data_IF_071309197465
#
_entry.id   IF_071309197465
#
_cell.length_a   1.000
_cell.length_b   1.000
_cell.length_c   1.000
_cell.angle_alpha   90.00
_cell.angle_beta   90.00
_cell.angle_gamma   90.00
#
_symmetry.space_group_name_H-M   'P 1'
#
loop_
_entity.id
_entity.type
_entity.pdbx_description
1 polymer ?
#
# COMPACT_ATOMS: atom_id res chain seq x y z
N UNK A 1 44.99 -63.35 -9.83
CA UNK A 1 45.44 -62.35 -9.37
C UNK A 1 43.77 -60.83 -9.63
N UNK A 2 43.21 -60.95 -7.67
CA UNK A 2 41.53 -60.12 -8.31
C UNK A 2 42.29 -58.63 -7.50
N UNK A 3 42.28 -57.46 -8.43
CA UNK A 3 42.48 -56.09 -7.95
C UNK A 3 41.41 -55.65 -8.00
N UNK A 4 40.99 -55.46 -6.21
CA UNK A 4 39.97 -54.58 -5.31
C UNK A 4 39.78 -53.29 -6.09
N UNK A 5 39.17 -52.53 -6.95
CA UNK A 5 39.05 -51.02 -6.61
C UNK A 5 38.00 -50.68 -5.46
N UNK A 6 38.79 -50.01 -5.12
CA UNK A 6 38.50 -49.21 -4.23
C UNK A 6 38.49 -47.93 -4.58
N UNK A 7 36.94 -48.15 -4.59
CA UNK A 7 35.89 -46.18 -5.18
C UNK A 7 36.05 -45.42 -4.14
N UNK A 8 36.77 -44.49 -3.70
CA UNK A 8 36.48 -43.30 -2.63
C UNK A 8 35.19 -42.61 -3.32
N UNK A 9 34.60 -42.78 -2.78
CA UNK A 9 33.01 -42.08 -2.75
C UNK A 9 33.63 -40.82 -1.93
N UNK A 10 33.93 -39.57 -2.63
CA UNK A 10 34.09 -38.50 -2.00
C UNK A 10 32.58 -37.84 -1.67
N UNK A 11 32.12 -37.98 -0.57
CA UNK A 11 30.73 -37.29 0.32
C UNK A 11 31.37 -35.72 -0.05
N UNK A 12 31.54 -35.19 -0.71
CA UNK A 12 31.46 -33.51 -0.70
C UNK A 12 29.85 -33.39 0.43
N UNK A 13 30.07 -33.42 1.60
CA UNK A 13 28.99 -33.02 2.42
C UNK A 13 29.29 -31.53 2.46
N UNK A 14 29.15 -30.53 1.45
CA UNK A 14 28.67 -29.36 1.87
C UNK A 14 28.51 -28.87 3.41
N UNK A 15 28.92 -28.38 4.14
CA UNK A 15 28.99 -28.31 4.94
C UNK A 15 27.62 -26.57 5.01
N UNK A 16 26.08 -26.91 5.06
CA UNK A 16 25.57 -25.95 4.98
C UNK A 16 26.24 -24.97 6.35
N UNK A 17 26.30 -23.85 5.97
CA UNK A 17 26.82 -23.08 6.60
C UNK A 17 25.33 -22.25 6.69
N UNK A 18 24.91 -21.99 8.21
CA UNK A 18 23.82 -22.05 8.29
C UNK A 18 23.34 -20.60 8.25
N UNK A 19 22.73 -20.68 7.55
CA UNK A 19 22.90 -18.98 6.37
C UNK A 19 21.54 -17.89 7.08
N UNK A 20 22.44 -17.25 8.25
CA UNK A 20 21.61 -16.05 9.09
C UNK A 20 21.37 -15.10 8.09
N UNK A 21 20.67 -14.14 8.00
CA UNK A 21 20.15 -13.18 7.42
C UNK A 21 21.52 -12.12 7.27
N UNK A 22 21.76 -11.64 6.62
CA UNK A 22 23.07 -10.71 5.91
C UNK A 22 22.84 -9.83 6.52
N UNK A 23 23.82 -9.22 7.12
CA UNK A 23 24.12 -7.82 7.82
C UNK A 23 24.26 -7.43 6.27
N UNK A 24 23.89 -6.17 6.24
CA UNK A 24 24.12 -5.26 5.21
C UNK A 24 24.38 -3.43 5.58
N UNK A 25 25.93 -3.36 4.58
CA UNK A 25 26.19 -1.73 4.78
C UNK A 25 25.98 -1.39 3.37
N UNK A 26 26.08 0.30 3.41
CA UNK A 26 25.57 0.96 2.88
C UNK A 26 26.27 0.82 1.37
N UNK A 27 28.11 0.64 1.98
CA UNK A 27 29.02 0.18 0.99
C UNK A 27 29.04 -0.93 -0.53
N UNK A 28 27.81 -1.68 0.63
CA UNK A 28 27.75 -3.31 -0.05
C UNK A 28 26.32 -3.26 -0.43
N UNK A 29 25.34 -2.78 -0.54
CA UNK A 29 24.14 -3.02 -0.36
C UNK A 29 23.43 -3.27 -1.82
N UNK A 30 23.93 -2.44 -3.24
CA UNK A 30 22.89 -2.79 -4.21
C UNK A 30 23.89 -4.22 -4.78
N UNK A 31 25.43 -4.10 -4.43
CA UNK A 31 26.10 -5.38 -5.15
C UNK A 31 26.06 -6.73 -4.46
N UNK A 32 25.50 -6.71 -3.13
CA UNK A 32 25.17 -8.23 -2.00
C UNK A 32 23.98 -8.24 -2.80
N UNK A 33 22.89 -7.38 -3.08
CA UNK A 33 21.80 -7.67 -3.25
C UNK A 33 21.64 -8.21 -5.15
N UNK A 34 22.41 -7.68 -5.87
CA UNK A 34 23.01 -7.89 -7.40
C UNK A 34 23.44 -9.27 -7.65
N UNK A 35 24.54 -9.77 -6.15
CA UNK A 35 25.15 -10.86 -6.67
C UNK A 35 24.24 -12.29 -6.32
N UNK A 36 22.77 -12.32 -6.24
CA UNK A 36 22.01 -13.59 -6.02
C UNK A 36 20.60 -13.33 -6.85
N UNK A 37 20.31 -14.13 -7.52
CA UNK A 37 19.21 -14.19 -8.36
C UNK A 37 18.03 -14.52 -7.19
N UNK A 38 16.87 -14.10 -7.33
CA UNK A 38 15.50 -14.14 -6.43
C UNK A 38 14.98 -12.79 -5.82
N UNK A 39 14.76 -12.91 -4.66
CA UNK A 39 13.90 -11.47 -3.96
C UNK A 39 14.58 -11.69 -2.46
N UNK A 40 14.88 -10.31 -1.79
CA UNK A 40 15.18 -9.73 -1.05
C UNK A 40 14.17 -9.66 0.07
N UNK A 41 14.50 -10.19 1.46
CA UNK A 41 13.30 -10.28 2.69
C UNK A 41 14.35 -8.95 3.40
N UNK A 42 14.24 -7.96 3.50
CA UNK A 42 15.17 -7.04 3.98
C UNK A 42 14.22 -6.29 5.97
N UNK A 43 14.81 -6.47 6.60
CA UNK A 43 14.67 -6.09 7.77
C UNK A 43 15.15 -4.40 8.13
N UNK A 44 14.70 -3.44 7.99
CA UNK A 44 15.63 -2.38 8.40
C UNK A 44 14.85 -1.83 10.27
N UNK A 45 16.04 -1.68 11.04
CA UNK A 45 15.73 -1.91 12.51
C UNK A 45 16.55 -1.00 12.84
N UNK A 46 16.23 -0.79 14.77
CA UNK A 46 17.16 0.04 15.58
C UNK A 46 17.76 -1.19 16.95
N UNK A 47 18.49 -1.02 17.25
CA UNK A 47 19.27 -2.09 18.46
C UNK A 47 18.52 -1.90 19.58
N UNK A 48 18.41 -0.35 19.79
CA UNK A 48 17.25 -0.30 20.91
C UNK A 48 15.65 -0.81 20.86
N UNK A 49 15.46 -0.87 19.64
CA UNK A 49 14.03 -1.42 19.92
C UNK A 49 13.47 -2.75 20.14
N UNK A 50 12.73 -2.50 20.92
CA UNK A 50 12.07 -4.05 21.67
C UNK A 50 11.88 -4.76 20.49
N UNK A 51 10.18 -4.61 19.84
CA UNK A 51 10.09 -5.29 18.67
C UNK A 51 11.45 -5.92 17.77
N UNK A 52 12.15 -4.99 17.46
CA UNK A 52 13.25 -5.45 16.65
C UNK A 52 14.12 -6.56 17.11
N UNK A 53 14.25 -6.70 18.81
CA UNK A 53 15.13 -7.61 19.36
C UNK A 53 14.63 -9.00 19.35
N UNK A 54 12.69 -9.02 19.85
CA UNK A 54 12.00 -9.85 19.65
C UNK A 54 11.99 -10.66 18.05
N UNK A 55 11.71 -9.73 16.98
CA UNK A 55 12.38 -10.44 15.86
C UNK A 55 13.69 -10.85 15.32
N UNK A 56 14.66 -10.69 16.01
CA UNK A 56 16.04 -11.58 15.37
C UNK A 56 16.10 -12.55 15.13
N UNK A 57 16.01 -13.17 16.80
CA UNK A 57 16.27 -14.72 16.33
C UNK A 57 15.19 -15.50 15.70
N UNK A 58 13.30 -14.88 15.22
CA UNK A 58 13.06 -15.30 14.64
C UNK A 58 12.86 -14.89 12.98
N UNK A 59 14.00 -13.78 12.58
CA UNK A 59 14.14 -13.91 11.18
C UNK A 59 15.62 -14.57 11.05
N UNK A 60 16.36 -14.88 12.01
CA UNK A 60 17.69 -15.61 11.37
C UNK A 60 17.06 -17.17 11.50
N UNK A 61 16.09 -17.58 12.22
CA UNK A 61 15.65 -18.47 11.97
C UNK A 61 15.16 -19.48 10.92
N UNK A 62 14.16 -18.15 9.89
CA UNK A 62 13.78 -18.20 9.28
C UNK A 62 14.78 -18.18 7.66
N UNK A 63 15.84 -17.54 7.88
CA UNK A 63 16.47 -17.51 7.15
C UNK A 63 17.25 -18.71 7.07
N UNK A 64 17.50 -18.82 8.18
CA UNK A 64 18.00 -20.50 7.77
C UNK A 64 17.40 -21.55 7.45
N UNK A 65 16.19 -21.88 7.77
CA UNK A 65 15.68 -22.62 7.17
C UNK A 65 15.08 -22.59 5.42
N UNK A 66 15.08 -21.67 5.13
CA UNK A 66 14.30 -21.05 3.90
C UNK A 66 15.50 -21.23 2.90
N UNK A 67 17.19 -20.90 3.17
CA UNK A 67 18.11 -21.39 2.83
C UNK A 67 18.35 -22.94 2.65
N UNK A 68 17.84 -23.58 3.80
CA UNK A 68 18.42 -25.33 3.84
C UNK A 68 17.08 -25.25 3.20
N UNK A 69 16.00 -25.01 2.37
CA UNK A 69 15.07 -25.52 1.71
C UNK A 69 15.80 -25.17 -0.08
N UNK A 70 16.58 -24.41 -0.16
CA UNK A 70 16.90 -23.81 -1.45
C UNK A 70 16.03 -23.12 -2.48
N UNK A 71 15.09 -22.31 -1.43
CA UNK A 71 14.66 -21.10 -2.20
C UNK A 71 15.07 -20.28 -2.60
N UNK A 72 14.45 -19.71 -3.74
CA UNK A 72 15.55 -18.09 -4.43
C UNK A 72 14.49 -16.99 -3.46
N UNK A 73 15.02 -16.43 -2.09
CA UNK A 73 14.54 -16.06 -1.55
C UNK A 73 15.83 -15.55 -0.25
N UNK A 74 16.14 -14.28 -0.23
CA UNK A 74 17.60 -14.17 0.68
C UNK A 74 17.13 -13.05 1.25
N UNK A 75 17.71 -13.42 2.94
CA UNK A 75 17.39 -12.61 4.18
C UNK A 75 18.44 -11.65 4.52
N UNK A 76 17.95 -10.31 4.16
CA UNK A 76 19.08 -9.62 4.81
C UNK A 76 18.40 -8.60 6.22
N UNK A 77 19.47 -7.60 6.51
CA UNK A 77 19.50 -6.75 7.73
C UNK A 77 19.72 -5.63 7.65
N UNK A 78 19.39 -4.57 8.39
CA UNK A 78 20.74 -2.95 8.42
C UNK A 78 19.71 -2.69 9.33
N UNK A 79 20.78 -1.67 9.96
CA UNK A 79 20.78 -0.99 11.17
C UNK A 79 20.66 0.15 10.32
N UNK A 80 19.45 1.28 10.78
CA UNK A 80 19.54 2.37 10.69
C UNK A 80 19.45 3.46 11.70
N UNK A 81 20.24 3.48 12.29
CA UNK A 81 20.65 3.93 13.24
C UNK A 81 22.14 4.54 13.26
N UNK A 82 23.08 3.76 12.06
CA UNK A 82 24.37 4.31 11.70
C UNK A 82 24.02 5.21 10.97
N UNK A 83 24.54 6.60 10.74
CA UNK A 83 24.96 7.34 9.97
C UNK A 83 24.56 6.93 8.80
N UNK A 84 25.84 6.40 8.10
CA UNK A 84 26.19 5.80 6.65
C UNK A 84 24.74 5.49 6.03
N UNK A 85 24.02 4.18 7.12
CA UNK A 85 23.10 3.64 6.45
C UNK A 85 21.80 4.53 6.21
N UNK A 86 22.17 6.12 6.20
CA UNK A 86 20.38 6.82 6.11
C UNK A 86 19.89 7.11 4.60
N UNK A 87 21.13 7.23 3.75
CA UNK A 87 20.66 7.02 2.66
C UNK A 87 19.43 6.21 2.00
N UNK A 88 19.97 4.49 2.43
CA UNK A 88 19.52 3.42 2.09
C UNK A 88 17.91 3.12 2.82
N UNK A 89 17.55 3.51 4.47
CA UNK A 89 16.96 3.33 4.88
C UNK A 89 15.85 4.43 4.48
N UNK A 90 16.20 5.51 3.88
CA UNK A 90 15.38 6.82 3.00
C UNK A 90 14.80 6.46 2.17
N UNK A 91 15.52 5.83 1.49
CA UNK A 91 15.37 5.24 -0.19
C UNK A 91 13.88 3.96 -0.13
N UNK A 92 13.94 3.05 1.16
CA UNK A 92 13.12 2.61 1.22
C UNK A 92 11.83 2.88 2.15
N UNK A 93 11.56 4.41 2.97
CA UNK A 93 11.19 4.97 3.58
C UNK A 93 10.59 3.85 4.85
N UNK A 94 11.58 4.00 5.53
CA UNK A 94 11.55 3.48 6.98
C UNK A 94 11.07 4.21 8.15
N UNK A 95 9.63 4.30 8.03
CA UNK A 95 9.07 5.56 9.34
C UNK A 95 8.90 4.79 10.34
N UNK A 96 9.64 3.53 10.81
CA UNK A 96 9.42 2.96 11.79
C UNK A 96 9.65 1.62 12.05
N UNK A 97 10.36 1.23 13.06
CA UNK A 97 10.98 -0.12 13.33
C UNK A 97 10.53 -1.24 13.79
N UNK A 98 10.35 -2.41 13.96
CA UNK A 98 11.17 -3.39 12.33
C UNK A 98 10.46 -2.65 11.23
N UNK A 99 10.86 -1.89 9.91
CA UNK A 99 10.17 -2.06 8.52
C UNK A 99 11.18 -3.12 8.17
N UNK A 100 10.01 -3.95 7.24
CA UNK A 100 10.09 -5.24 6.88
C UNK A 100 9.95 -5.08 5.02
N UNK A 101 10.80 -5.36 4.10
CA UNK A 101 10.34 -4.61 2.47
C UNK A 101 10.92 -6.41 1.66
N UNK A 102 10.13 -6.25 0.77
CA UNK A 102 10.71 -7.38 -0.11
C UNK A 102 11.18 -6.38 -1.33
N UNK A 103 12.29 -6.84 -1.75
CA UNK A 103 13.35 -6.13 -2.68
C UNK A 103 13.36 -7.09 -3.56
N UNK A 104 13.48 -6.45 -5.10
CA UNK A 104 14.71 -7.30 -6.21
C UNK A 104 16.21 -6.84 -6.03
N UNK A 105 16.75 -8.11 -6.83
CA UNK A 105 18.10 -7.46 -6.76
C UNK A 105 18.52 -6.82 -6.84
N UNK A 106 17.67 -5.69 -8.14
CA UNK A 106 18.19 -4.34 -8.99
C UNK A 106 18.08 -3.44 -7.63
N UNK A 107 17.42 -4.06 -6.14
CA UNK A 107 17.49 -2.77 -5.48
C UNK A 107 15.90 -2.30 -5.77
N UNK A 108 15.00 -2.53 -6.13
CA UNK A 108 14.11 -1.84 -6.65
C UNK A 108 12.79 -2.75 -5.75
N UNK A 109 12.45 -1.64 -4.64
CA UNK A 109 11.03 -1.75 -3.82
C UNK A 109 9.92 -2.46 -4.67
N UNK A 110 10.18 -4.08 -4.38
CA UNK A 110 8.92 -4.47 -4.63
C UNK A 110 7.44 -4.44 -3.96
N UNK A 111 7.91 -4.45 -2.72
CA UNK A 111 6.32 -4.31 -1.73
C UNK A 111 6.84 -4.12 -0.54
N UNK A 112 5.97 -3.89 0.46
CA UNK A 112 6.31 -4.08 1.88
C UNK A 112 5.90 -5.62 1.85
N UNK A 113 6.36 -6.10 3.41
CA UNK A 113 5.91 -7.58 3.97
C UNK A 113 4.95 -7.36 4.48
N UNK A 114 3.74 -8.59 3.99
CA UNK A 114 2.46 -8.80 4.24
C UNK A 114 2.78 -9.68 5.61
N UNK A 115 3.28 -11.24 5.57
CA UNK A 115 3.54 -12.08 6.33
C UNK A 115 3.33 -11.71 7.88
N UNK A 116 3.31 -13.13 8.53
CA UNK A 116 3.29 -12.91 9.71
C UNK A 116 5.09 -13.03 10.11
N UNK A 117 4.38 -12.39 11.73
CA UNK A 117 5.82 -11.71 12.51
C UNK A 117 6.71 -13.16 13.34
N UNK A 118 6.09 -14.64 13.34
CA UNK A 118 6.44 -15.19 14.04
C UNK A 118 7.76 -15.91 13.12
N UNK A 119 8.07 -17.17 13.16
CA UNK A 119 8.99 -17.65 12.17
C UNK A 119 8.30 -18.44 11.09
N UNK A 120 7.48 -19.13 11.59
CA UNK A 120 6.40 -19.63 10.69
C UNK A 120 5.99 -18.94 9.74
N UNK A 121 5.51 -18.20 9.93
CA UNK A 121 4.45 -16.57 9.02
C UNK A 121 5.74 -16.46 8.36
N UNK A 122 7.11 -16.02 8.81
CA UNK A 122 7.89 -15.71 7.73
C UNK A 122 8.43 -16.90 6.56
N UNK A 123 8.40 -17.92 6.99
CA UNK A 123 8.92 -18.92 6.47
C UNK A 123 7.77 -19.36 5.23
N UNK A 124 6.66 -19.22 5.75
CA UNK A 124 5.21 -19.61 4.60
C UNK A 124 5.24 -18.20 4.04
N UNK A 125 5.69 -17.00 3.64
CA UNK A 125 5.50 -15.84 3.37
C UNK A 125 6.95 -16.17 2.21
N UNK A 126 7.94 -16.48 2.28
CA UNK A 126 8.78 -16.88 1.88
C UNK A 126 8.62 -17.78 0.86
N UNK A 127 7.74 -18.54 1.15
CA UNK A 127 7.87 -20.08 0.22
C UNK A 127 6.51 -19.56 -0.87
N UNK A 128 5.90 -18.58 -0.75
CA UNK A 128 4.90 -18.17 -1.33
C UNK A 128 5.37 -16.93 -2.45
N UNK A 129 6.54 -16.29 -2.18
CA UNK A 129 7.42 -15.32 -3.03
C UNK A 129 8.31 -16.09 -3.94
N UNK A 130 8.22 -17.40 -3.42
CA UNK A 130 9.59 -18.46 -4.21
C UNK A 130 8.56 -19.42 -5.49
N UNK A 131 6.98 -18.86 -5.35
CA UNK A 131 6.64 -19.33 -6.20
C UNK A 131 6.11 -18.64 -7.49
N UNK A 132 5.89 -19.24 -9.02
CA UNK A 132 5.97 -18.47 -9.89
C UNK A 132 4.65 -16.95 -9.52
N UNK A 133 4.54 -15.97 -9.85
CA UNK A 133 3.87 -14.49 -9.49
C UNK A 133 2.33 -15.01 -10.57
N UNK A 134 2.60 -15.75 -11.45
CA UNK A 134 1.28 -16.31 -12.48
C UNK A 134 1.18 -17.43 -12.73
N UNK A 135 0.15 -18.30 -12.94
CA UNK A 135 -0.05 -19.64 -13.68
C UNK A 135 0.08 -19.42 -15.30
N UNK A 136 0.07 -20.35 -16.00
CA UNK A 136 -0.20 -20.70 -17.02
C UNK A 136 -1.72 -21.41 -17.34
N UNK A 137 -2.70 -21.22 -17.71
CA UNK A 137 -3.61 -21.90 -18.36
C UNK A 137 -4.05 -22.12 -19.74
N UNK A 138 -4.09 -23.11 -20.31
CA UNK A 138 -3.56 -23.86 -21.81
C UNK A 138 -4.85 -24.04 -22.12
N UNK A 139 -6.08 -24.38 -21.76
CA UNK A 139 -7.51 -25.11 -21.88
C UNK A 139 -8.51 -24.01 -21.26
N UNK A 140 -9.46 -24.26 -22.02
CA UNK A 140 -10.50 -23.48 -21.25
C UNK A 140 -11.26 -23.99 -19.95
N UNK A 141 -11.07 -25.63 -19.96
CA UNK A 141 -11.64 -26.17 -18.99
C UNK A 141 -10.29 -25.37 -17.41
N UNK A 142 -9.28 -25.54 -18.31
CA UNK A 142 -8.13 -25.18 -16.53
C UNK A 142 -8.18 -23.66 -16.48
N UNK A 143 -9.47 -22.82 -17.62
CA UNK A 143 -9.36 -21.01 -16.90
C UNK A 143 -10.69 -21.24 -15.89
N UNK A 144 -11.83 -22.09 -16.47
CA UNK A 144 -13.10 -22.75 -16.24
C UNK A 144 -12.49 -22.99 -14.44
N UNK A 145 -11.81 -24.17 -14.36
CA UNK A 145 -11.71 -24.41 -13.04
C UNK A 145 -10.58 -23.57 -12.26
N UNK A 146 -9.60 -22.59 -12.68
CA UNK A 146 -9.29 -20.97 -11.93
C UNK A 146 -10.06 -20.54 -11.66
N UNK A 147 -11.20 -19.97 -12.32
CA UNK A 147 -12.18 -19.11 -12.23
C UNK A 147 -13.31 -19.69 -11.10
N UNK A 148 -13.67 -20.84 -11.16
CA UNK A 148 -14.65 -21.42 -10.10
C UNK A 148 -14.04 -22.02 -8.49
N UNK A 149 -12.93 -21.99 -8.90
CA UNK A 149 -11.88 -22.34 -7.38
C UNK A 149 -12.14 -20.62 -6.96
N UNK A 150 -11.53 -19.53 -7.40
CA UNK A 150 -11.76 -18.27 -6.58
C UNK A 150 -12.81 -17.80 -6.63
N UNK A 151 -14.19 -18.06 -6.73
CA UNK A 151 -15.58 -17.98 -6.39
C UNK A 151 -15.67 -18.42 -5.07
N UNK A 152 -15.72 -20.15 -5.10
CA UNK A 152 -15.12 -21.00 -3.75
C UNK A 152 -14.74 -20.07 -2.81
N UNK A 153 -13.35 -19.47 -3.01
CA UNK A 153 -12.57 -19.14 -1.99
C UNK A 153 -13.06 -17.74 -1.45
N UNK A 154 -14.17 -17.34 -2.36
CA UNK A 154 -14.56 -15.75 -2.16
C UNK A 154 -13.59 -14.94 -2.64
N UNK A 155 -12.53 -15.16 -3.60
CA UNK A 155 -11.68 -14.11 -3.64
C UNK A 155 -12.25 -13.61 -5.51
N UNK A 156 -10.91 -12.80 -5.67
CA UNK A 156 -10.88 -12.51 -7.10
C UNK A 156 -9.77 -13.20 -7.96
N UNK A 157 -9.83 -13.66 -9.38
CA UNK A 157 -8.65 -14.29 -9.92
C UNK A 157 -8.82 -13.74 -10.98
N UNK A 158 -7.74 -12.72 -11.43
CA UNK A 158 -7.21 -12.05 -12.81
C UNK A 158 -6.46 -13.27 -13.95
N UNK A 159 -7.24 -12.73 -15.13
CA UNK A 159 -6.34 -13.52 -16.08
C UNK A 159 -5.89 -12.50 -17.39
N UNK A 160 -4.90 -12.75 -17.95
CA UNK A 160 -4.46 -12.08 -19.26
C UNK A 160 -4.65 -12.81 -20.39
N UNK A 161 -5.22 -12.47 -21.47
CA UNK A 161 -5.79 -12.97 -22.44
C UNK A 161 -4.69 -12.57 -23.61
N UNK A 162 -3.88 -13.56 -23.88
CA UNK A 162 -3.09 -13.51 -25.13
C UNK A 162 -3.65 -13.57 -26.53
N UNK A 163 -3.45 -12.57 -27.36
CA UNK A 163 -4.24 -12.82 -28.64
C UNK A 163 -3.33 -13.54 -29.67
N UNK A 164 -3.50 -14.29 -30.42
CA UNK A 164 -2.64 -15.20 -31.32
C UNK A 164 -1.87 -14.73 -31.85
N UNK A 165 -2.17 -13.29 -32.45
CA UNK A 165 -1.01 -11.99 -32.98
C UNK A 165 -0.58 -10.92 -32.14
N UNK A 166 0.11 -10.94 -31.19
CA UNK A 166 0.73 -9.68 -30.26
C UNK A 166 0.67 -8.56 -30.89
N UNK A 167 -0.05 -7.09 -30.84
CA UNK A 167 0.58 -6.27 -31.03
C UNK A 167 1.25 -5.67 -29.70
N UNK A 168 2.56 -4.31 -30.17
CA UNK A 168 2.86 -3.31 -29.36
C UNK A 168 1.90 -3.30 -28.16
N UNK A 169 0.80 -2.63 -28.19
CA UNK A 169 0.26 -2.18 -26.90
C UNK A 169 0.07 -3.65 -25.93
N UNK A 170 -0.27 -4.66 -26.30
CA UNK A 170 -0.22 -5.84 -25.81
C UNK A 170 0.48 -6.47 -25.05
N UNK A 171 1.71 -6.35 -25.89
CA UNK A 171 3.17 -6.49 -25.14
C UNK A 171 3.56 -5.53 -23.93
N UNK A 172 3.03 -3.84 -23.65
CA UNK A 172 3.05 -3.61 -23.31
C UNK A 172 2.36 -3.59 -21.62
N UNK A 173 0.90 -3.91 -22.25
CA UNK A 173 0.59 -4.70 -21.19
C UNK A 173 0.69 -5.90 -20.35
N UNK A 174 1.23 -6.51 -21.14
CA UNK A 174 1.75 -7.91 -20.66
C UNK A 174 3.21 -7.49 -19.80
N UNK A 175 3.83 -6.64 -19.92
CA UNK A 175 4.84 -6.39 -19.65
C UNK A 175 4.68 -5.53 -17.96
N UNK A 176 3.60 -4.77 -17.80
CA UNK A 176 2.81 -4.06 -17.03
C UNK A 176 2.29 -5.04 -15.85
N UNK A 177 1.09 -6.71 -16.44
CA UNK A 177 0.28 -7.12 -15.82
C UNK A 177 1.44 -8.42 -15.00
N UNK A 178 2.74 -8.58 -15.72
CA UNK A 178 3.89 -9.09 -15.35
C UNK A 178 4.35 -8.59 -14.17
N UNK A 179 4.97 -7.43 -13.71
CA UNK A 179 5.51 -6.54 -12.85
C UNK A 179 4.05 -6.20 -11.63
N UNK A 180 2.72 -6.23 -12.36
CA UNK A 180 1.50 -6.23 -11.31
C UNK A 180 1.96 -7.49 -10.40
N UNK A 181 1.88 -8.81 -11.08
CA UNK A 181 1.89 -10.29 -10.86
C UNK A 181 2.70 -10.49 -9.71
N UNK A 182 4.44 -9.93 -9.80
CA UNK A 182 5.36 -9.83 -8.88
C UNK A 182 4.82 -9.04 -7.68
N UNK A 183 3.59 -7.62 -7.60
CA UNK A 183 3.57 -7.12 -6.69
C UNK A 183 2.84 -7.71 -6.10
N UNK A 184 1.66 -8.37 -6.53
CA UNK A 184 0.17 -8.70 -5.98
C UNK A 184 -0.08 -10.28 -5.90
N UNK A 185 1.43 -11.19 -6.19
CA UNK A 185 1.05 -12.67 -5.95
C UNK A 185 1.05 -13.24 -4.83
N UNK A 186 1.07 -12.19 -3.80
CA UNK A 186 0.89 -12.36 -2.36
C UNK A 186 -0.53 -12.26 -1.47
N UNK A 187 -1.07 -11.88 -2.70
CA UNK A 187 -2.74 -11.62 -2.06
C UNK A 187 -3.50 -11.87 -3.00
N UNK A 188 -3.27 -12.17 -4.09
CA UNK A 188 -4.26 -12.46 -5.24
C UNK A 188 -3.52 -13.52 -6.11
N UNK A 189 -4.34 -14.21 -7.09
CA UNK A 189 -3.69 -15.29 -8.10
C UNK A 189 -3.59 -14.46 -9.63
N UNK A 190 -2.80 -14.73 -10.17
CA UNK A 190 -2.51 -14.00 -11.41
C UNK A 190 -2.69 -15.00 -12.44
N UNK A 191 -3.01 -14.82 -13.94
CA UNK A 191 -2.82 -15.92 -14.47
C UNK A 191 -2.52 -15.19 -16.28
N UNK A 192 -2.31 -16.03 -16.95
CA UNK A 192 -2.40 -15.82 -18.59
C UNK A 192 -2.39 -16.75 -19.34
N UNK A 193 -3.89 -16.89 -20.25
CA UNK A 193 -4.10 -17.56 -20.83
C UNK A 193 -4.47 -17.65 -22.42
N UNK A 194 -4.85 -18.57 -23.51
CA UNK A 194 -4.70 -18.07 -24.89
C UNK A 194 -6.41 -17.69 -24.76
N UNK A 195 -6.53 -16.96 -26.39
CA UNK A 195 -7.57 -16.12 -26.46
C UNK A 195 -9.39 -16.94 -26.53
N UNK A 196 -9.90 -16.62 -25.85
CA UNK A 196 -11.64 -17.11 -25.81
C UNK A 196 -12.38 -16.11 -25.88
N UNK A 197 -13.74 -16.25 -25.95
CA UNK A 197 -14.77 -15.66 -26.10
C UNK A 197 -15.66 -15.69 -24.48
N UNK A 198 -16.19 -14.91 -23.92
CA UNK A 198 -17.14 -14.88 -23.01
C UNK A 198 -18.21 -16.11 -22.77
N UNK A 199 -18.54 -16.60 -24.49
CA UNK A 199 -19.46 -17.64 -24.70
C UNK A 199 -18.17 -19.04 -24.08
N UNK A 200 -17.18 -18.86 -24.45
CA UNK A 200 -16.20 -20.15 -24.22
C UNK A 200 -16.25 -20.24 -22.17
N UNK A 201 -16.05 -19.20 -21.31
CA UNK A 201 -16.07 -19.47 -20.41
C UNK A 201 -17.78 -18.75 -20.15
N UNK A 202 -18.84 -18.84 -20.36
CA UNK A 202 -20.08 -19.09 -19.89
C UNK A 202 -20.32 -18.06 -18.40
N UNK A 203 -19.12 -16.71 -18.66
CA UNK A 203 -19.16 -15.80 -18.06
C UNK A 203 -19.27 -14.64 -18.69
N UNK A 204 -20.54 -13.50 -18.05
CA UNK A 204 -20.44 -11.93 -18.71
C UNK A 204 -19.37 -11.86 -18.47
N UNK A 205 -19.09 -11.32 -19.58
CA UNK A 205 -17.77 -9.91 -19.34
C UNK A 205 -18.02 -9.01 -19.56
N UNK A 206 -17.56 -7.84 -18.99
CA UNK A 206 -18.16 -6.41 -19.17
C UNK A 206 -16.65 -5.29 -19.25
N UNK A 207 -16.87 -4.73 -19.95
CA UNK A 207 -15.78 -3.61 -20.92
C UNK A 207 -16.02 -2.23 -20.90
N UNK A 208 -16.24 -1.22 -19.78
CA UNK A 208 -16.72 0.24 -19.80
C UNK A 208 -18.30 0.31 -19.66
N UNK A 209 -18.47 -0.82 -18.54
CA UNK A 209 -19.79 -1.04 -18.36
C UNK A 209 -20.77 -1.74 -19.09
N UNK A 210 -20.17 -2.05 -20.44
CA UNK A 210 -20.89 -2.77 -21.69
C UNK A 210 -20.53 -3.85 -21.15
N UNK A 211 -21.92 -4.58 -21.42
CA UNK A 211 -21.34 -6.89 -21.42
C UNK A 211 -20.66 -6.83 -23.17
N UNK A 212 -19.87 -7.38 -23.13
CA UNK A 212 -18.87 -7.90 -23.99
C UNK A 212 -20.04 -9.15 -25.25
N UNK A 213 -20.07 -8.76 -26.39
CA UNK A 213 -20.96 -9.62 -27.29
C UNK A 213 -20.33 -10.56 -27.22
N UNK A 214 -21.15 -11.67 -27.73
CA UNK A 214 -20.93 -12.96 -27.95
C UNK A 214 -19.23 -13.53 -28.71
N UNK A 215 -19.23 -12.83 -29.89
CA UNK A 215 -18.16 -12.67 -30.69
C UNK A 215 -17.05 -11.55 -30.09
N UNK A 216 -17.35 -11.21 -29.38
CA UNK A 216 -15.91 -10.35 -29.04
C UNK A 216 -15.06 -11.40 -28.14
N UNK A 217 -13.50 -11.31 -29.25
CA UNK A 217 -12.76 -12.20 -27.96
C UNK A 217 -12.24 -11.21 -26.77
N UNK A 218 -11.40 -12.74 -26.10
CA UNK A 218 -10.92 -11.84 -24.87
C UNK A 218 -9.59 -11.43 -24.79
N UNK A 219 -8.91 -11.79 -26.19
CA UNK A 219 -7.49 -11.37 -26.37
C UNK A 219 -6.90 -9.81 -26.60
N UNK A 220 -5.89 -9.91 -26.01
CA UNK A 220 -5.38 -8.49 -25.82
C UNK A 220 -6.19 -8.09 -24.09
N UNK A 221 -7.02 -8.41 -23.84
CA UNK A 221 -7.27 -8.28 -22.69
C UNK A 221 -6.99 -8.92 -21.22
N UNK A 222 -7.23 -8.06 -19.93
CA UNK A 222 -7.06 -8.59 -18.59
C UNK A 222 -8.25 -8.28 -17.99
N UNK A 223 -9.17 -9.38 -17.76
CA UNK A 223 -9.84 -9.37 -16.98
C UNK A 223 -9.68 -9.87 -15.27
N UNK A 224 -10.30 -9.26 -14.81
CA UNK A 224 -10.69 -9.66 -13.20
C UNK A 224 -11.77 -10.35 -13.40
N UNK A 225 -12.64 -11.40 -12.60
CA UNK A 225 -13.53 -12.53 -12.48
C UNK A 225 -13.70 -12.74 -11.39
N UNK A 226 -14.46 -12.61 -10.91
CA UNK A 226 -15.29 -12.00 -9.16
C UNK A 226 -16.73 -12.70 -9.04
N UNK A 227 -17.45 -13.20 -8.09
CA UNK A 227 -18.93 -13.18 -8.01
C UNK A 227 -19.43 -13.69 -9.63
N UNK A 228 -19.18 -14.67 -10.13
CA UNK A 228 -19.79 -14.99 -11.41
C UNK A 228 -20.08 -13.91 -12.34
N UNK A 229 -18.98 -12.80 -12.29
CA UNK A 229 -18.78 -12.00 -13.55
C UNK A 229 -16.71 -11.70 -13.83
N UNK A 230 -17.06 -10.95 -15.22
CA UNK A 230 -15.68 -10.81 -15.40
C UNK A 230 -15.76 -9.12 -15.72
N UNK A 231 -14.99 -8.57 -15.51
CA UNK A 231 -14.80 -6.92 -15.78
C UNK A 231 -13.26 -6.64 -16.23
N UNK A 232 -13.01 -6.08 -17.60
CA UNK A 232 -11.90 -5.80 -18.28
C UNK A 232 -11.68 -4.62 -17.85
N UNK A 233 -10.03 -4.60 -17.36
CA UNK A 233 -9.35 -3.08 -17.33
C UNK A 233 -10.03 -2.30 -18.67
N UNK A 234 -10.29 -1.17 -18.22
CA UNK A 234 -10.52 -0.07 -18.69
C UNK A 234 -9.74 0.03 -20.41
N UNK A 235 -10.71 0.96 -21.11
CA UNK A 235 -9.60 0.86 -22.20
C UNK A 235 -9.01 2.41 -22.12
N UNK A 236 -9.79 3.07 -21.02
CA UNK A 236 -8.83 4.23 -20.76
C UNK A 236 -7.96 4.46 -19.67
N UNK A 237 -7.39 3.35 -18.81
CA UNK A 237 -6.35 3.13 -18.11
C UNK A 237 -5.34 3.01 -18.68
N UNK A 238 -4.11 3.46 -18.67
CA UNK A 238 -2.88 3.91 -19.22
C UNK A 238 -2.54 2.27 -18.73
N UNK A 239 -1.70 1.69 -20.17
CA UNK A 239 -0.93 0.18 -19.75
C UNK A 239 0.37 0.18 -19.02
N UNK A 240 0.76 1.46 -18.01
CA UNK A 240 1.85 1.64 -16.81
C UNK A 240 1.92 0.02 -16.25
N UNK A 241 3.21 0.29 -15.69
CA UNK A 241 3.17 -0.88 -14.58
C UNK A 241 2.53 -0.25 -13.33
N UNK A 242 2.71 1.20 -13.13
CA UNK A 242 2.21 1.44 -11.77
C UNK A 242 0.13 1.41 -11.59
N UNK A 243 0.14 2.04 -13.03
CA UNK A 243 -1.70 2.19 -13.64
C UNK A 243 -2.39 0.39 -13.65
N UNK A 244 -1.49 -0.77 -13.58
CA UNK A 244 -2.49 -1.88 -13.93
C UNK A 244 -1.73 -2.79 -12.33
N UNK A 245 -0.65 -2.66 -12.16
CA UNK A 245 -0.93 -2.87 -10.61
C UNK A 245 -1.57 -1.95 -9.48
N UNK A 246 -1.88 -0.98 -9.50
CA UNK A 246 -3.01 -0.29 -9.28
C UNK A 246 -4.32 -1.03 -9.58
N UNK A 247 -4.77 -1.03 -10.80
CA UNK A 247 -6.30 -1.42 -10.77
C UNK A 247 -6.01 -2.78 -10.28
N UNK A 248 -4.95 -3.90 -10.43
CA UNK A 248 -5.15 -5.42 -9.37
C UNK A 248 -5.25 -5.31 -8.81
N UNK A 249 -4.09 -4.28 -7.26
CA UNK A 249 -4.79 -4.28 -6.13
C UNK A 249 -6.09 -3.78 -5.77
N UNK A 250 -6.56 -2.98 -6.50
CA UNK A 250 -7.96 -2.33 -6.64
C UNK A 250 -8.94 -3.65 -6.33
N UNK A 251 -8.73 -4.48 -7.38
CA UNK A 251 -9.89 -5.57 -7.66
C UNK A 251 -9.80 -6.78 -7.10
N UNK A 252 -8.93 -6.95 -6.23
CA UNK A 252 -8.45 -8.19 -5.59
C UNK A 252 -9.44 -8.59 -4.52
N UNK A 253 -10.14 -7.49 -4.24
CA UNK A 253 -11.39 -8.31 -3.45
C UNK A 253 -12.56 -8.49 -4.00
N UNK A 254 -13.75 -9.59 -3.49
CA UNK A 254 -15.02 -9.67 -3.78
C UNK A 254 -15.61 -8.10 -3.65
N UNK A 255 -16.91 -7.96 -4.27
CA UNK A 255 -17.25 -6.41 -4.12
C UNK A 255 -17.56 -6.10 -2.94
N UNK A 256 -18.09 -6.78 -2.24
CA UNK A 256 -18.45 -6.66 -0.21
C UNK A 256 -17.90 -7.47 0.01
N UNK A 257 -16.40 -7.86 0.90
CA UNK A 257 -15.87 -8.68 1.55
C UNK A 257 -16.22 -8.20 3.08
N UNK A 258 -16.19 -8.96 3.74
CA UNK A 258 -15.92 -9.00 5.41
C UNK A 258 -14.62 -7.96 6.09
N UNK A 259 -14.98 -6.78 6.42
CA UNK A 259 -14.07 -6.09 7.20
C UNK A 259 -13.87 -6.37 8.23
N UNK A 260 -11.76 -6.76 8.08
CA UNK A 260 -11.22 -7.21 9.47
C UNK A 260 -10.31 -6.64 9.67
N UNK A 261 -9.64 -6.29 10.97
CA UNK A 261 -8.57 -5.92 11.25
C UNK A 261 -7.51 -6.07 10.58
N UNK A 262 -7.07 -6.77 9.50
CA UNK A 262 -5.98 -7.26 8.86
C UNK A 262 -6.02 -6.60 7.13
N UNK A 263 -7.76 -6.85 6.58
CA UNK A 263 -7.95 -5.99 5.68
C UNK A 263 -8.17 -4.24 5.38
N UNK A 264 -8.79 -4.06 6.23
CA UNK A 264 -9.13 -2.68 6.73
C UNK A 264 -8.61 -1.80 6.02
N UNK A 265 -7.10 -1.70 6.40
CA UNK A 265 -6.13 -1.13 5.62
C UNK A 265 -6.00 -0.74 3.93
N UNK A 266 -5.81 -2.37 3.48
CA UNK A 266 -6.25 -2.36 2.09
C UNK A 266 -7.14 -2.40 1.19
N UNK A 267 -8.51 -2.59 2.31
CA UNK A 267 -9.13 -2.20 1.28
C UNK A 267 -9.44 -0.55 1.38
N UNK A 268 -9.19 0.20 2.34
CA UNK A 268 -9.00 2.19 2.00
C UNK A 268 -8.56 2.25 1.26
N UNK A 269 -6.57 1.81 1.14
CA UNK A 269 -5.67 2.38 -0.04
C UNK A 269 -5.81 1.82 -1.40
N UNK A 270 -7.18 1.65 -1.57
CA UNK A 270 -7.89 2.01 -3.05
C UNK A 270 -7.64 2.68 -3.94
N UNK A 271 -7.52 4.04 -3.09
CA UNK A 271 -7.62 5.19 -3.83
C UNK A 271 -9.76 6.29 -4.13
N UNK A 272 -10.10 4.92 -3.27
CA UNK A 272 -11.28 5.53 -3.02
C UNK A 272 -12.31 5.37 -2.07
N UNK A 273 -13.04 6.26 -1.66
CA UNK A 273 -13.81 5.87 -0.01
C UNK A 273 -14.34 4.58 0.47
N UNK A 274 -14.47 4.27 1.24
CA UNK A 274 -14.70 3.18 1.84
C UNK A 274 -16.50 3.03 2.41
N UNK A 275 -16.91 2.16 1.81
CA UNK A 275 -18.49 2.31 2.28
C UNK A 275 -18.53 1.01 2.94
N UNK A 276 -18.33 1.37 4.39
CA UNK A 276 -18.92 0.55 5.23
C UNK A 276 -20.02 0.10 5.62
N UNK A 277 -20.71 -1.40 5.24
CA UNK A 277 -21.95 -1.51 6.16
C UNK A 277 -21.84 -2.27 7.32
N UNK A 278 -22.10 -1.24 8.22
CA UNK A 278 -22.67 -2.13 9.82
C UNK A 278 -23.20 -2.73 9.77
N UNK A 279 -23.25 -3.87 10.06
CA UNK A 279 -23.99 -4.98 10.51
C UNK A 279 -24.60 -5.38 12.07
N UNK A 280 -25.75 -5.80 12.04
CA UNK A 280 -26.29 -5.74 13.52
C UNK A 280 -25.66 -7.33 14.21
N UNK A 281 -24.59 -7.13 15.19
CA UNK A 281 -24.38 -7.89 16.03
C UNK A 281 -25.43 -9.03 16.90
N UNK A 282 -25.07 -10.66 16.57
CA UNK A 282 -26.01 -11.23 17.29
C UNK A 282 -25.80 -11.14 18.79
N UNK A 283 -27.01 -11.22 19.16
CA UNK A 283 -27.38 -11.00 20.82
C UNK A 283 -27.73 -12.93 21.26
N UNK A 284 -27.61 -13.72 20.39
CA UNK A 284 -27.66 -15.01 21.13
C UNK A 284 -26.54 -15.83 20.80
N UNK A 285 -25.84 -16.88 21.75
CA UNK A 285 -24.57 -17.72 21.23
C UNK A 285 -25.56 -18.58 20.11
N UNK A 286 -24.58 -19.57 19.50
CA UNK A 286 -24.85 -20.66 19.62
C UNK A 286 -24.55 -21.81 20.88
N UNK A 287 -25.13 -22.99 20.28
CA UNK A 287 -24.82 -24.09 21.83
C UNK A 287 -23.41 -24.40 22.08
N UNK A 288 -22.26 -24.16 20.90
CA UNK A 288 -20.75 -24.44 21.14
C UNK A 288 -20.53 -22.58 21.94
N UNK A 289 -21.34 -21.74 22.40
CA UNK A 289 -20.96 -20.61 22.53
C UNK A 289 -20.79 -19.31 21.61
N UNK A 290 -20.17 -19.64 20.39
CA UNK A 290 -19.64 -18.63 19.50
C UNK A 290 -20.93 -17.94 18.55
N UNK A 291 -20.69 -16.93 18.17
CA UNK A 291 -21.91 -15.33 17.53
C UNK A 291 -22.03 -16.73 16.27
N UNK A 292 -23.22 -16.61 15.85
CA UNK A 292 -23.83 -16.44 14.13
C UNK A 292 -22.98 -15.84 13.59
N UNK A 293 -22.93 -15.83 12.18
CA UNK A 293 -22.11 -14.95 10.99
C UNK A 293 -22.92 -13.82 10.95
N UNK A 294 -22.89 -12.94 11.10
CA UNK A 294 -23.62 -11.53 11.11
C UNK A 294 -24.33 -11.61 9.60
N UNK A 295 -23.96 -12.06 9.02
CA UNK A 295 -24.46 -11.65 7.35
C UNK A 295 -26.13 -12.93 7.29
N UNK A 296 -25.46 -13.84 7.94
CA UNK A 296 -27.00 -14.87 8.26
C UNK A 296 -28.46 -13.73 8.88
N UNK A 297 -27.92 -13.13 9.77
CA UNK A 297 -28.83 -12.18 10.31
C UNK A 297 -30.09 -12.05 10.00
N UNK A 298 -31.28 -12.13 9.36
CA UNK A 298 -32.45 -11.90 8.71
C UNK A 298 -32.61 -10.58 8.15
N UNK A 299 -32.40 -9.49 9.03
CA UNK A 299 -32.22 -7.91 8.94
C UNK A 299 -30.90 -7.98 8.04
N UNK A 300 -29.89 -8.57 8.64
CA UNK A 300 -28.80 -8.45 7.52
C UNK A 300 -28.39 -8.77 6.74
N UNK A 301 -29.28 -9.53 6.27
CA UNK A 301 -29.31 -10.77 4.54
C UNK A 301 -30.12 -9.90 3.96
N UNK A 302 -30.98 -8.83 4.13
CA UNK A 302 -31.81 -8.09 3.33
C UNK A 302 -31.00 -6.80 3.02
N UNK A 303 -30.66 -6.30 4.14
CA UNK A 303 -29.70 -5.25 4.07
C UNK A 303 -28.79 -5.03 3.37
N UNK A 304 -27.80 -6.58 2.91
CA UNK A 304 -26.31 -6.97 2.65
C UNK A 304 -26.99 -7.14 0.96
N UNK A 305 -27.95 -7.57 0.52
CA UNK A 305 -28.42 -7.83 -0.62
C UNK A 305 -29.39 -6.12 -1.22
N UNK A 306 -29.51 -5.51 -0.59
CA UNK A 306 -29.66 -4.51 -1.19
C UNK A 306 -28.45 -3.22 -1.30
N UNK A 307 -27.09 -3.48 -0.14
CA UNK A 307 -25.60 -3.05 -0.35
C UNK A 307 -25.08 -3.77 -1.50
N UNK A 308 -25.18 -5.12 -1.86
CA UNK A 308 -24.38 -5.52 -2.90
C UNK A 308 -24.51 -5.40 -3.95
N UNK A 309 -26.28 -5.00 -4.90
CA UNK A 309 -26.95 -4.26 -5.77
C UNK A 309 -26.22 -2.83 -5.91
N UNK A 310 -26.16 -2.02 -4.52
CA UNK A 310 -25.60 -0.53 -4.41
C UNK A 310 -23.85 -1.22 -5.05
N UNK A 311 -23.31 -1.63 -4.38
CA UNK A 311 -21.56 -1.57 -4.72
C UNK A 311 -21.88 -2.12 -6.06
N UNK A 312 -21.98 -3.20 -6.88
CA UNK A 312 -22.43 -2.91 -7.87
C UNK A 312 -22.72 -1.64 -9.08
N UNK A 313 -23.61 -1.20 -8.42
CA UNK A 313 -23.67 0.00 -9.48
C UNK A 313 -22.91 1.06 -9.32
N UNK A 314 -21.80 1.31 -8.02
CA UNK A 314 -21.06 2.33 -7.65
C UNK A 314 -19.46 1.73 -7.22
N UNK A 315 -19.24 0.71 -7.68
CA UNK A 315 -17.97 -0.01 -7.89
C UNK A 315 -16.50 0.50 -8.57
N UNK A 316 -16.97 1.31 -9.36
CA UNK A 316 -16.11 2.31 -9.91
C UNK A 316 -15.73 4.03 -9.39
N UNK A 317 -16.54 4.16 -8.19
CA UNK A 317 -16.22 5.30 -7.49
C UNK A 317 -16.08 4.73 -5.92
N UNK A 318 -16.51 3.80 -5.30
CA UNK A 318 -16.40 3.06 -3.96
C UNK A 318 -15.89 2.06 -4.11
N UNK A 319 -15.13 2.17 -2.57
CA UNK A 319 -15.20 0.27 -2.34
C UNK A 319 -16.01 0.60 -1.45
N UNK A 320 -16.52 -0.89 -1.20
CA UNK A 320 -17.56 -1.85 -0.06
C UNK A 320 -16.97 -2.63 0.83
N UNK A 321 -17.58 -2.93 1.82
CA UNK A 321 -17.23 -3.72 2.50
C UNK A 321 -18.34 -3.80 4.11
N UNK A 322 -18.23 -4.86 4.59
CA UNK A 322 -19.39 -5.37 5.46
C UNK A 322 -18.36 -5.82 7.21
N UNK A 323 -19.21 -5.09 8.18
CA UNK A 323 -18.63 -5.52 9.29
C UNK A 323 -19.47 -5.97 10.68
N UNK A 324 -19.01 -6.20 11.81
CA UNK A 324 -19.79 -6.62 13.02
C UNK A 324 -20.06 -5.68 13.73
N UNK A 325 -21.29 -4.49 13.80
CA UNK A 325 -20.73 -3.34 14.73
C UNK A 325 -20.58 -3.45 16.32
N UNK A 326 -21.16 -4.70 16.40
CA UNK A 326 -20.49 -5.06 17.84
C UNK A 326 -19.32 -5.23 18.22
N UNK A 327 -18.61 -5.84 16.93
CA UNK A 327 -17.43 -6.34 17.26
C UNK A 327 -16.64 -4.82 17.12
N UNK A 328 -16.71 -4.14 16.29
CA UNK A 328 -16.15 -2.56 15.95
C UNK A 328 -16.67 -1.82 16.74
N UNK A 329 -17.08 -1.98 17.74
CA UNK A 329 -18.17 -0.38 18.26
C UNK A 329 -17.69 0.37 18.99
N UNK A 330 -16.35 0.27 19.47
CA UNK A 330 -15.23 1.24 19.78
C UNK A 330 -15.07 2.12 18.43
N UNK A 331 -14.23 2.01 17.28
CA UNK A 331 -14.37 2.36 15.96
C UNK A 331 -15.19 3.24 15.72
N UNK A 332 -16.67 2.00 15.49
CA UNK A 332 -17.68 3.17 14.56
C UNK A 332 -18.75 4.27 15.47
N UNK A 333 -17.88 3.80 16.92
CA UNK A 333 -18.81 5.21 17.81
C UNK A 333 -17.39 6.21 17.67
N UNK A 334 -16.64 6.04 17.28
CA UNK A 334 -15.41 7.49 17.25
C UNK A 334 -15.80 8.07 16.37
N UNK A 335 -16.80 7.45 14.89
CA UNK A 335 -16.96 8.25 14.15
C UNK A 335 -18.57 8.23 13.61
N UNK A 336 -19.24 8.34 15.35
CA UNK A 336 -20.53 9.31 15.51
C UNK A 336 -21.41 8.01 14.96
N UNK A 337 -21.00 6.65 14.72
CA UNK A 337 -22.41 5.26 13.99
C UNK A 337 -22.22 4.96 15.71
N UNK A 338 -23.76 5.08 16.09
CA UNK A 338 -24.36 3.94 16.95
C UNK A 338 -24.56 2.29 16.99
N UNK A 339 -24.26 1.50 17.58
CA UNK A 339 -24.62 0.03 17.66
C UNK A 339 -25.71 0.10 18.12
N UNK A 340 -26.56 0.98 18.61
CA UNK A 340 -28.44 1.06 18.58
C UNK A 340 -29.01 0.85 17.50
N UNK A 341 -28.54 1.64 16.47
CA UNK A 341 -29.45 1.83 14.68
C UNK A 341 -28.69 1.29 14.01
N UNK A 342 -28.64 -0.04 13.42
CA UNK A 342 -27.78 -0.84 13.04
C UNK A 342 -29.36 -1.70 12.70
N UNK A 343 -29.10 -2.20 11.02
CA UNK A 343 -28.20 -1.76 10.08
C UNK A 343 -28.09 -0.11 9.62
N UNK A 344 -26.91 0.05 8.84
CA UNK A 344 -26.56 1.09 8.53
C UNK A 344 -24.93 1.88 7.64
N UNK A 345 -24.67 2.74 7.63
CA UNK A 345 -23.72 3.51 6.10
C UNK A 345 -22.99 4.11 7.35
N UNK A 346 -21.30 3.78 6.88
CA UNK A 346 -20.40 4.74 7.29
C UNK A 346 -19.58 4.87 6.35
N UNK A 347 -19.38 5.79 5.62
CA UNK A 347 -18.09 6.16 4.63
C UNK A 347 -17.02 6.36 5.25
N UNK A 348 -15.62 6.12 4.65
CA UNK A 348 -14.38 6.92 5.29
C UNK A 348 -13.65 6.58 3.63
N UNK A 349 -13.11 8.30 4.00
CA UNK A 349 -11.94 8.12 3.20
C UNK A 349 -10.40 8.40 3.91
N UNK A 350 -9.91 7.06 4.02
CA UNK A 350 -8.79 6.71 4.80
C UNK A 350 -7.42 7.92 4.28
N UNK A 351 -7.61 8.02 2.87
CA UNK A 351 -6.14 9.09 2.80
C UNK A 351 -6.33 10.23 3.02
N UNK A 352 -7.98 10.83 3.24
CA UNK A 352 -7.71 12.11 3.88
C UNK A 352 -8.23 12.71 5.32
N UNK A 353 -8.37 10.97 5.59
CA UNK A 353 -8.66 11.06 6.63
C UNK A 353 -9.88 11.84 6.92
N UNK A 354 -10.72 11.62 6.20
CA UNK A 354 -12.36 12.31 6.01
C UNK A 354 -13.46 11.10 5.82
N UNK A 355 -14.69 11.43 7.14
CA UNK A 355 -15.47 10.59 7.59
C UNK A 355 -17.21 11.29 7.23
N UNK A 356 -17.96 10.26 7.14
CA UNK A 356 -19.44 10.93 6.98
C UNK A 356 -20.17 9.90 7.17
N UNK A 357 -20.63 9.60 8.52
CA UNK A 357 -22.26 8.70 9.11
C UNK A 357 -23.25 8.80 8.30
N UNK A 358 -23.41 7.90 7.68
CA UNK A 358 -25.10 8.48 6.22
C UNK A 358 -25.97 8.17 7.53
N UNK A 359 -27.15 9.21 7.28
CA UNK A 359 -28.09 9.15 8.20
C UNK A 359 -29.05 8.04 7.81
N UNK A 360 -29.66 7.73 9.25
CA UNK A 360 -30.67 6.45 9.23
C UNK A 360 -31.85 6.65 8.30
N UNK A 361 -32.40 7.58 7.76
CA UNK A 361 -33.77 7.63 6.92
C UNK A 361 -32.91 6.94 5.45
N UNK A 362 -32.03 6.99 4.93
CA UNK A 362 -31.07 6.76 3.68
C UNK A 362 -31.26 5.14 3.99
N UNK A 363 -32.29 4.60 3.44
CA UNK A 363 -32.61 3.19 3.03
C UNK A 363 -32.87 2.93 1.68
N UNK A 364 -32.56 1.34 1.85
CA UNK A 364 -33.14 1.14 -0.05
C UNK A 364 -32.05 0.98 -1.00
N UNK A 365 -32.04 0.67 -2.00
CA UNK A 365 -31.43 0.89 -3.42
C UNK A 365 -30.86 2.52 -3.96
N UNK A 366 -32.06 3.06 -3.95
CA UNK A 366 -32.12 4.39 -4.92
C UNK A 366 -31.65 5.69 -3.94
N UNK A 367 -32.12 5.09 -2.80
CA UNK A 367 -31.88 6.43 -1.54
C UNK A 367 -30.31 6.43 -1.36
N UNK A 368 -29.92 5.19 -1.59
CA UNK A 368 -28.09 5.14 -0.90
C UNK A 368 -27.62 5.48 -2.00
N UNK A 369 -27.86 5.29 -3.38
CA UNK A 369 -27.35 5.56 -4.26
C UNK A 369 -27.04 6.86 -4.33
N UNK A 370 -28.48 7.80 -4.91
CA UNK A 370 -28.60 9.37 -4.48
C UNK A 370 -27.41 9.56 -3.45
N UNK A 371 -27.61 9.25 -2.18
CA UNK A 371 -26.91 9.83 -1.10
C UNK A 371 -25.17 10.13 -1.06
N UNK A 372 -24.77 8.33 -1.68
CA UNK A 372 -23.37 8.29 -2.03
C UNK A 372 -22.79 8.98 -3.61
N UNK A 373 -23.91 9.42 -4.51
CA UNK A 373 -23.72 10.26 -5.48
C UNK A 373 -23.27 11.69 -4.95
N UNK A 374 -23.90 11.85 -3.94
CA UNK A 374 -23.91 13.24 -3.49
C UNK A 374 -22.98 13.38 -2.75
N UNK A 375 -21.96 12.28 -2.02
CA UNK A 375 -20.70 12.63 -1.60
C UNK A 375 -19.87 12.44 -1.92
N UNK A 376 -19.88 12.11 -3.46
CA UNK A 376 -18.77 12.01 -4.49
C UNK A 376 -18.83 13.75 -5.21
N UNK A 377 -20.23 14.22 -5.42
CA UNK A 377 -20.16 15.98 -5.75
C UNK A 377 -19.89 16.38 -4.72
N UNK A 378 -19.46 16.58 -3.17
CA UNK A 378 -19.41 17.24 -2.13
C UNK A 378 -20.65 17.63 -1.81
N UNK A 379 -22.40 17.82 -2.39
CA UNK A 379 -23.28 18.11 -2.16
C UNK A 379 -23.07 17.72 -0.58
N UNK A 380 -22.49 16.49 -0.05
CA UNK A 380 -22.71 16.64 1.41
C UNK A 380 -21.30 16.88 1.85
N UNK A 381 -21.49 17.46 3.23
CA UNK A 381 -20.63 17.46 3.83
C UNK A 381 -19.69 16.58 4.47
N UNK A 382 -17.95 16.15 4.53
CA UNK A 382 -17.55 15.65 5.12
C UNK A 382 -17.07 16.08 6.54
N UNK A 383 -16.79 15.03 7.45
CA UNK A 383 -16.61 15.18 9.14
C UNK A 383 -15.36 15.29 9.04
N UNK A 384 -14.29 15.71 9.82
CA UNK A 384 -13.04 15.41 9.92
C UNK A 384 -12.88 14.41 11.45
N UNK A 385 -11.76 13.74 11.47
CA UNK A 385 -11.44 12.98 12.70
C UNK A 385 -11.13 14.10 13.99
N UNK A 386 -11.37 14.14 14.99
CA UNK A 386 -10.80 14.90 16.00
C UNK A 386 -9.08 14.73 15.95
N UNK A 387 -8.55 14.01 16.05
CA UNK A 387 -7.25 13.45 15.58
C UNK A 387 -6.70 14.22 14.68
N UNK A 388 -7.26 14.51 13.54
CA UNK A 388 -6.99 15.05 12.59
C UNK A 388 -6.99 16.40 12.87
N UNK A 389 -8.36 17.18 13.11
CA UNK A 389 -8.29 18.74 13.55
C UNK A 389 -7.25 19.04 14.71
N UNK A 390 -6.62 18.44 15.61
CA UNK A 390 -5.51 18.62 16.56
C UNK A 390 -4.63 18.19 15.80
N UNK A 391 -3.96 17.48 15.21
CA UNK A 391 -2.54 17.39 14.44
C UNK A 391 -2.72 18.72 13.03
N UNK A 392 -3.43 19.29 12.59
CA UNK A 392 -3.75 20.23 12.05
C UNK A 392 -3.31 21.56 12.66
N UNK A 393 -4.31 21.27 14.00
CA UNK A 393 -3.97 22.06 14.77
C UNK A 393 -2.50 22.98 15.08
N UNK A 394 -1.78 21.54 15.77
CA UNK A 394 -0.75 21.86 16.30
C UNK A 394 0.46 22.19 15.50
N UNK A 395 0.22 21.75 13.90
CA UNK A 395 1.21 22.29 12.79
C UNK A 395 0.95 23.41 12.57
N UNK A 396 0.33 23.95 12.46
CA UNK A 396 -0.64 25.26 12.67
C UNK A 396 0.16 26.16 13.55
N UNK A 397 -0.04 25.82 14.60
CA UNK A 397 0.92 26.37 15.91
C UNK A 397 2.30 26.17 15.51
N UNK A 398 2.80 25.63 15.29
CA UNK A 398 3.84 25.16 15.00
C UNK A 398 5.03 26.39 14.29
N UNK A 399 4.32 26.73 13.08
CA UNK A 399 4.57 27.39 12.26
C UNK A 399 4.03 28.71 12.36
N UNK A 400 3.40 28.92 12.93
CA UNK A 400 2.91 30.38 14.11
C UNK A 400 4.28 30.66 15.24
N UNK A 401 4.47 29.57 16.39
CA UNK A 401 5.77 29.58 16.67
C UNK A 401 6.71 30.04 16.24
N UNK A 402 7.00 29.41 15.05
CA UNK A 402 8.59 29.45 14.03
C UNK A 402 8.28 30.81 13.49
N UNK A 403 7.21 31.65 13.17
CA UNK A 403 7.45 32.83 12.87
C UNK A 403 7.18 33.68 13.67
N UNK A 404 6.88 33.79 15.10
CA UNK A 404 6.97 34.16 16.19
C UNK A 404 8.76 34.43 16.62
N UNK A 405 9.08 33.34 16.38
CA UNK A 405 10.61 33.09 16.47
C UNK A 405 11.31 33.99 15.64
N UNK A 406 11.30 33.86 14.43
CA UNK A 406 12.04 34.90 13.45
C UNK A 406 11.41 36.30 13.62
N UNK A 407 10.11 37.16 13.90
CA UNK A 407 10.26 38.36 13.83
C UNK A 407 10.86 38.64 15.65
N UNK A 408 10.56 38.53 16.82
CA UNK A 408 11.67 38.48 18.10
C UNK A 408 13.03 38.04 17.55
N UNK A 409 13.67 37.27 16.63
CA UNK A 409 14.89 37.32 16.60
C UNK A 409 15.87 38.03 15.52
N UNK A 410 15.38 37.81 14.51
CA UNK A 410 15.36 38.55 13.02
C UNK A 410 15.33 40.10 13.06
N UNK A 411 14.37 40.91 13.44
CA UNK A 411 14.00 42.06 13.40
C UNK A 411 14.90 42.82 14.63
N UNK A 412 15.24 42.40 15.89
CA UNK A 412 16.30 42.73 16.22
C UNK A 412 17.74 42.78 16.30
N UNK A 413 17.81 41.77 15.22
CA UNK A 413 19.58 41.70 14.56
C UNK A 413 19.35 42.54 13.67
N UNK A 414 18.86 42.90 12.68
CA UNK A 414 18.65 43.78 11.22
C UNK A 414 18.59 44.99 11.90
N UNK A 415 17.79 45.55 12.63
CA UNK A 415 18.07 46.91 13.24
C UNK A 415 19.37 47.10 14.35
N UNK A 416 20.07 46.36 14.79
CA UNK A 416 21.67 46.33 15.81
C UNK A 416 22.44 46.58 13.97
N UNK A 417 21.93 45.54 12.98
CA UNK A 417 23.24 45.81 11.68
C UNK A 417 23.07 47.15 11.25
N UNK A 418 21.85 47.51 11.52
CA UNK A 418 21.33 49.13 11.00
C UNK A 418 21.71 50.16 11.70
N UNK A 419 21.66 49.99 12.94
CA UNK A 419 22.39 50.77 13.58
C UNK A 419 23.67 51.30 13.71
N UNK A 420 24.59 49.81 13.39
CA UNK A 420 26.06 50.16 13.07
C UNK A 420 26.15 50.47 11.87
N UNK A 421 25.69 50.08 10.66
CA UNK A 421 25.92 50.95 9.53
C UNK A 421 25.50 52.30 9.52
N UNK A 422 24.69 52.57 10.35
CA UNK A 422 23.97 54.21 10.05
C UNK A 422 25.44 55.09 11.15
N UNK A 423 25.68 54.17 12.05
CA UNK A 423 26.80 55.20 12.55
C UNK A 423 27.97 55.05 11.69
N UNK A 424 28.24 53.86 11.43
CA UNK A 424 30.07 53.75 10.31
C UNK A 424 29.43 54.83 9.14
N UNK A 425 28.62 55.47 8.92
CA UNK A 425 28.57 56.25 7.65
C UNK A 425 28.26 57.69 8.19
N UNK A 426 27.81 58.22 9.36
CA UNK A 426 27.94 58.85 10.41
C UNK A 426 29.63 59.33 10.71
N UNK A 427 30.38 58.77 10.66
CA UNK A 427 31.24 58.35 11.43
C UNK A 427 32.47 58.94 10.26
N UNK A 428 32.08 58.48 9.13
CA UNK A 428 32.78 58.76 7.13
C UNK A 428 32.34 60.16 7.13
N UNK A 429 30.98 60.66 7.19
CA UNK A 429 30.76 61.84 6.87
C UNK A 429 31.40 62.89 7.57
N UNK A 430 32.03 62.76 8.74
CA UNK A 430 32.49 63.52 9.87
C UNK A 430 33.97 63.56 9.82
N UNK A 431 34.39 62.72 9.18
CA UNK A 431 36.11 62.29 9.00
C UNK A 431 36.05 63.08 7.76
N UNK A 432 35.36 63.20 6.44
CA UNK A 432 35.13 63.63 5.32
C UNK A 432 34.85 65.71 5.75
N UNK A 433 34.48 65.76 6.52
CA UNK A 433 33.78 67.48 7.14
C UNK A 433 34.76 67.67 7.93
N UNK A 434 36.04 67.08 8.60
CA UNK A 434 37.02 67.20 9.50
C UNK A 434 38.54 67.73 8.37
N UNK A 435 38.47 66.36 7.33
CA UNK A 435 39.83 67.28 6.88
C UNK A 435 39.31 68.15 5.46
N UNK A 436 38.07 68.66 5.17
CA UNK A 436 37.84 69.32 4.25
C UNK A 436 37.70 70.72 5.25
N UNK A 437 37.92 70.67 6.50
CA UNK A 437 38.19 72.27 7.37
C UNK A 437 39.31 72.25 7.79
N UNK A 438 40.13 70.99 7.60
CA UNK A 438 41.60 70.98 7.82
C UNK A 438 42.68 71.92 6.28
N UNK A 439 42.43 71.16 5.22
CA UNK A 439 42.66 71.57 4.12
C UNK A 439 42.14 73.14 3.82
N UNK A 440 41.07 73.46 4.47
CA UNK A 440 40.34 75.27 4.37
C UNK A 440 41.70 75.85 5.01
N UNK A 441 42.26 75.26 6.15
CA UNK A 441 43.07 75.91 7.56
C UNK A 441 44.47 76.30 6.84
N UNK A 442 44.21 75.26 6.36
CA UNK A 442 45.98 75.12 5.42
C UNK A 442 46.24 75.81 4.39
N UNK A 443 45.30 76.35 3.09
CA UNK A 443 45.49 77.35 2.26
C UNK A 443 45.20 78.86 2.58
N UNK A 444 44.04 78.81 3.67
CA UNK A 444 44.22 80.31 4.09
C UNK A 444 45.77 80.89 4.69
N UNK A 445 46.49 80.02 5.35
CA UNK A 445 47.65 80.45 6.11
C UNK A 445 48.64 80.84 4.65
N UNK A 446 48.47 80.45 3.84
CA UNK A 446 49.45 80.56 2.51
C UNK A 446 49.61 82.05 1.71
N UNK A 447 48.32 82.35 2.26
CA UNK A 447 47.84 84.08 1.76
C UNK A 447 48.25 85.44 2.73
N UNK A 448 49.24 84.73 3.84
CA UNK A 448 49.54 85.80 4.58
C UNK A 448 50.89 86.34 4.47
#
# INVERSE_FOLDING_TARGET
>A
MRAALLGVTILLQAAAVAAKATELTEADFDSTLAARSGVWLLKFYAPWCGHCKHLAPLWDQAAEQVAAEGLPVHFGKMDCTVRAHNSICSRYKTSGYPSLRVITPEGKLLKNYRGGRDAEGIISYAKLLSQPAFKNLNTTKEVKDFIDRKEEEKGAGFVLFRPEEPSEEFKELEAAFLAAARQESDVTELAIAPEYTGDDLGIPVRLDGKTLQDDDGLGGKLVVFREGQGKCLSSHINRTEDQVAHWVSGHRFIMMPKITASNYRALGDRGKPLVMVLLRGSRKKNEDGTSPPVEKIPINAEYLATMKAVAKELEDDFAFGYLDGKEWEKFITKYGASTRVLPRLLIMDLAREYYLPVPVDVKGHDATVEYLNKAKTGEVRWSRSFETLVKESLELYKWQMLAGLVVVIAIPLLWMAWTDYADKKRAATYAKQSETKENKDKDGKKEQ
#
